data_IF_230246587081
#
_entry.id   IF_230246587081
#
_cell.length_a   1.000
_cell.length_b   1.000
_cell.length_c   1.000
_cell.angle_alpha   90.00
_cell.angle_beta   90.00
_cell.angle_gamma   90.00
#
_symmetry.space_group_name_H-M   'P 1'
#
loop_
_entity.id
_entity.type
_entity.pdbx_description
1 polymer ?
#
# COMPACT_ATOMS: atom_id res chain seq x y z
N UNK A 1 14.72 -7.64 -10.78
CA UNK A 1 15.20 -7.22 -9.66
C UNK A 1 13.97 -6.39 -8.56
N UNK A 2 14.46 -5.00 -8.92
CA UNK A 2 12.91 -4.46 -8.25
C UNK A 2 11.68 -4.89 -8.80
N UNK A 3 11.55 -5.66 -9.60
CA UNK A 3 10.04 -5.88 -9.99
C UNK A 3 9.82 -7.12 -9.46
N UNK A 4 10.47 -7.75 -8.92
CA UNK A 4 10.17 -9.27 -7.73
C UNK A 4 9.84 -8.84 -6.72
N UNK A 5 10.57 -7.99 -6.03
CA UNK A 5 10.53 -7.67 -4.52
C UNK A 5 9.59 -6.58 -4.32
N UNK A 6 9.20 -5.88 -5.35
CA UNK A 6 8.28 -5.09 -5.53
C UNK A 6 6.50 -5.78 -5.09
N UNK A 7 6.29 -6.98 -6.13
CA UNK A 7 5.39 -7.68 -6.02
C UNK A 7 5.31 -8.57 -5.01
N UNK A 8 6.37 -9.28 -4.25
CA UNK A 8 6.53 -9.91 -2.81
C UNK A 8 5.98 -9.20 -2.15
N UNK A 9 6.43 -7.87 -2.03
CA UNK A 9 5.89 -6.68 -1.32
C UNK A 9 4.42 -6.38 -1.16
N UNK A 10 4.07 -6.33 -2.23
CA UNK A 10 2.65 -6.06 -2.83
C UNK A 10 1.86 -7.06 -1.98
N UNK A 11 2.16 -8.22 -2.44
CA UNK A 11 1.14 -9.78 -2.24
C UNK A 11 1.09 -9.93 -0.83
N UNK A 12 2.07 -9.09 0.13
CA UNK A 12 2.16 -9.35 1.39
C UNK A 12 1.79 -8.07 1.66
N UNK A 13 1.56 -7.26 1.39
CA UNK A 13 0.82 -6.00 1.84
C UNK A 13 -0.90 -6.66 1.13
N UNK A 14 -1.17 -7.19 0.81
CA UNK A 14 -2.62 -7.33 0.55
C UNK A 14 -2.82 -8.53 1.16
N UNK A 15 -2.14 -9.08 1.45
CA UNK A 15 -2.48 -10.33 2.74
C UNK A 15 -2.82 -9.97 4.12
N UNK A 16 -1.83 -8.69 4.22
CA UNK A 16 -1.88 -8.11 5.61
C UNK A 16 -3.51 -7.43 5.40
N UNK A 17 -4.10 -6.86 4.62
CA UNK A 17 -5.13 -6.38 4.19
C UNK A 17 -6.18 -7.01 4.59
N UNK A 18 -6.27 -8.25 4.26
CA UNK A 18 -7.06 -9.54 4.20
C UNK A 18 -7.42 -10.03 5.48
N UNK A 19 -6.65 -9.87 6.27
CA UNK A 19 -6.42 -10.17 7.97
C UNK A 19 -6.29 -9.03 8.98
N UNK A 20 -6.44 -7.71 8.08
CA UNK A 20 -6.78 -6.72 9.02
C UNK A 20 -8.66 -6.56 9.42
N UNK A 21 -8.89 -6.24 10.73
CA UNK A 21 -10.56 -5.92 10.83
C UNK A 21 -10.37 -4.87 11.08
N UNK A 22 -11.12 -4.17 10.07
CA UNK A 22 -11.57 -2.70 10.46
C UNK A 22 -12.43 -2.75 11.70
N UNK A 23 -12.16 -1.42 12.54
CA UNK A 23 -12.40 -1.37 13.87
C UNK A 23 -13.86 -0.10 13.60
N UNK A 24 -13.88 0.48 12.96
CA UNK A 24 -14.74 1.60 12.80
C UNK A 24 -14.90 1.72 11.26
N UNK A 25 -15.71 3.21 10.91
CA UNK A 25 -15.96 3.31 9.26
C UNK A 25 -15.05 3.73 8.72
N UNK A 26 -14.27 4.35 9.40
CA UNK A 26 -13.15 5.16 8.45
C UNK A 26 -11.72 4.22 8.47
N UNK A 27 -11.95 3.26 9.14
CA UNK A 27 -10.96 1.81 8.78
C UNK A 27 -10.89 1.01 7.51
N UNK A 28 -12.44 0.95 7.45
CA UNK A 28 -12.98 0.18 6.40
C UNK A 28 -12.75 0.90 5.64
N UNK A 29 -12.76 2.14 5.23
CA UNK A 29 -12.71 3.24 4.19
C UNK A 29 -11.20 2.98 3.70
N UNK A 30 -10.75 3.13 4.50
CA UNK A 30 -9.23 2.97 4.51
C UNK A 30 -8.54 1.34 3.51
N UNK A 31 -9.23 0.64 4.26
CA UNK A 31 -8.85 -0.94 4.22
C UNK A 31 -9.45 -0.62 2.21
N UNK A 32 -10.43 -0.69 2.48
CA UNK A 32 -10.93 -0.60 0.52
C UNK A 32 -10.19 0.23 -0.34
N UNK A 33 -9.71 1.41 0.12
CA UNK A 33 -8.90 2.14 -1.14
C UNK A 33 -7.58 1.54 -1.25
N UNK A 34 -6.85 0.98 0.22
CA UNK A 34 -6.28 0.15 -0.11
C UNK A 34 -5.90 -0.65 -0.74
N UNK A 35 -6.84 -1.41 -0.51
CA UNK A 35 -7.21 -3.04 -1.41
C UNK A 35 -6.94 -2.62 -3.06
N UNK A 36 -7.99 -1.73 -3.39
CA UNK A 36 -8.09 -1.25 -4.40
C UNK A 36 -6.53 -1.16 -5.13
N UNK A 37 -5.90 0.19 -4.42
CA UNK A 37 -4.47 0.61 -5.03
C UNK A 37 -3.53 -0.67 -4.98
N UNK A 38 -3.82 -1.73 -4.42
CA UNK A 38 -2.91 -2.61 -4.10
C UNK A 38 -3.00 -3.38 -5.29
N UNK A 39 -4.27 -3.49 -5.45
CA UNK A 39 -4.70 -4.73 -6.80
C UNK A 39 -4.30 -3.78 -8.28
N UNK A 40 -4.63 -2.93 -7.86
CA UNK A 40 -3.90 -2.14 -9.32
C UNK A 40 -2.15 -2.24 -9.44
N UNK A 41 -1.56 -1.93 -8.50
CA UNK A 41 -0.46 -1.93 -8.73
C UNK A 41 -0.09 -3.53 -9.11
N UNK A 42 -0.38 -4.46 -8.23
CA UNK A 42 -0.31 -5.99 -8.95
C UNK A 42 -0.75 -6.46 -9.88
N UNK A 43 -1.82 -5.42 -10.37
CA UNK A 43 -1.81 -5.92 -11.98
C UNK A 43 -0.72 -5.16 -13.07
N UNK A 44 -0.58 -4.03 -12.45
CA UNK A 44 0.66 -3.85 -13.41
C UNK A 44 2.25 -4.05 -13.20
N UNK A 45 2.63 -4.84 -12.15
CA UNK A 45 3.84 -5.66 -11.59
C UNK A 45 4.24 -6.53 -12.86
N UNK A 46 5.11 -6.34 -13.67
CA UNK A 46 5.66 -6.79 -14.55
C UNK A 46 5.82 -5.63 -16.04
N UNK A 47 5.05 -4.56 -15.58
CA UNK A 47 5.22 -3.45 -16.98
C UNK A 47 5.47 -2.58 -16.01
N UNK A 48 5.74 -1.72 -16.66
CA UNK A 48 6.14 -0.05 -16.10
C UNK A 48 5.22 0.14 -15.13
N UNK A 49 5.85 0.34 -13.65
CA UNK A 49 5.07 0.92 -12.91
C UNK A 49 4.96 1.99 -12.51
N UNK A 50 4.09 2.99 -12.97
CA UNK A 50 3.87 4.76 -12.79
C UNK A 50 3.43 4.57 -11.48
N UNK A 51 3.93 5.49 -10.42
CA UNK A 51 3.14 5.67 -9.22
C UNK A 51 2.87 7.25 -9.19
N UNK A 52 1.32 7.18 -9.09
CA UNK A 52 0.97 8.61 -8.96
C UNK A 52 1.12 9.09 -7.70
N UNK A 53 1.52 10.35 -8.03
CA UNK A 53 1.91 11.21 -6.68
C UNK A 53 0.60 11.44 -5.96
N UNK A 54 -0.36 11.39 -5.78
CA UNK A 54 -1.57 11.72 -5.40
C UNK A 54 -1.61 10.30 -4.53
N UNK A 55 -1.63 9.05 -5.15
CA UNK A 55 -1.98 8.11 -4.73
C UNK A 55 -0.80 7.78 -3.38
N UNK A 56 0.81 8.48 -3.67
CA UNK A 56 1.21 8.82 -2.64
C UNK A 56 1.06 9.76 -1.47
N UNK A 57 0.53 10.55 -1.89
CA UNK A 57 -0.10 11.17 -0.73
C UNK A 57 -1.26 10.66 -0.03
N UNK A 58 -2.03 9.80 -0.62
CA UNK A 58 -3.31 9.27 0.40
C UNK A 58 -2.57 8.63 1.12
N UNK A 59 -1.53 7.57 0.71
CA UNK A 59 -0.92 6.65 1.45
C UNK A 59 -0.29 7.05 2.80
N UNK A 60 0.31 8.31 2.49
CA UNK A 60 1.22 9.08 3.62
C UNK A 60 0.47 9.28 4.64
N UNK A 61 -1.17 10.26 4.31
CA UNK A 61 -2.11 10.63 4.72
C UNK A 61 -2.65 9.42 6.02
N UNK A 62 -3.00 8.48 5.30
CA UNK A 62 -3.46 6.81 5.66
C UNK A 62 -2.03 6.64 6.80
N UNK A 63 -1.22 7.02 6.80
CA UNK A 63 -0.10 6.26 7.71
C UNK A 63 -0.21 6.92 8.79
N UNK A 64 -0.03 8.36 8.47
CA UNK A 64 -0.27 9.65 9.72
C UNK A 64 -1.67 9.16 10.41
N UNK A 65 -2.72 8.97 9.94
CA UNK A 65 -4.10 8.93 10.69
C UNK A 65 -3.77 7.37 11.23
N UNK A 66 -3.73 6.50 10.78
CA UNK A 66 -3.47 4.77 11.61
C UNK A 66 -2.67 4.30 11.64
N UNK A 67 -1.22 5.11 11.92
CA UNK A 67 -0.18 3.98 12.25
C UNK A 67 -0.73 3.72 13.92
N UNK A 68 -1.19 4.36 14.48
CA UNK A 68 -1.68 3.85 16.49
C UNK A 68 -2.54 2.96 16.10
N UNK A 69 -3.54 3.18 15.15
CA UNK A 69 -4.74 1.55 15.12
C UNK A 69 -4.35 0.73 14.56
N UNK A 70 -3.85 0.68 13.51
CA UNK A 70 -2.67 -0.45 12.63
C UNK A 70 -1.35 -0.10 12.50
N UNK A 71 -0.59 -0.42 13.11
CA UNK A 71 0.82 0.02 13.12
C UNK A 71 1.51 -1.26 11.57
N UNK A 72 1.10 -2.14 12.15
CA UNK A 72 1.57 -3.23 11.42
C UNK A 72 1.55 -3.06 9.35
N UNK A 73 -0.11 -2.51 9.14
CA UNK A 73 -0.37 -2.21 7.94
C UNK A 73 0.44 -0.84 7.44
N UNK A 74 0.15 -0.11 8.43
CA UNK A 74 1.29 1.54 8.35
C UNK A 74 3.22 1.29 7.65
N UNK A 75 3.13 0.60 8.80
CA UNK A 75 4.11 -0.40 8.53
C UNK A 75 4.79 -0.27 7.11
N UNK A 76 4.33 -1.42 6.98
CA UNK A 76 4.22 -2.05 5.42
C UNK A 76 3.99 -1.02 4.63
N UNK A 77 2.87 -0.49 4.38
CA UNK A 77 2.93 0.97 3.67
C UNK A 77 3.91 1.97 3.24
N UNK A 78 4.69 2.26 4.55
CA UNK A 78 5.99 3.18 4.51
C UNK A 78 6.85 2.19 3.73
N UNK A 79 7.06 1.17 3.72
CA UNK A 79 8.05 0.59 3.22
C UNK A 79 8.07 0.27 1.82
N UNK A 80 6.52 0.05 1.16
CA UNK A 80 6.19 0.18 0.09
C UNK A 80 6.58 1.97 -0.74
N UNK A 81 6.34 2.67 -0.30
CA UNK A 81 6.18 3.95 -0.78
C UNK A 81 7.95 4.40 -0.64
N UNK A 82 8.87 4.32 0.08
CA UNK A 82 10.16 4.22 -0.05
C UNK A 82 10.17 3.37 -1.52
N UNK A 83 10.32 1.91 -1.17
CA UNK A 83 10.25 1.21 -2.90
C UNK A 83 9.89 1.94 -3.87
N UNK A 84 8.23 2.43 -3.76
CA UNK A 84 7.66 2.93 -5.12
C UNK A 84 8.76 4.36 -5.45
N UNK A 85 8.71 4.96 -4.74
CA UNK A 85 9.53 6.29 -4.77
C UNK A 85 10.86 6.19 -5.39
N UNK A 86 11.55 5.46 -4.46
CA UNK A 86 12.98 4.64 -5.84
C UNK A 86 13.26 4.34 -7.13
N UNK A 87 11.11 3.69 -6.88
CA UNK A 87 11.51 2.58 -8.65
C UNK A 87 11.29 3.59 -9.77
N UNK A 88 10.33 4.65 -9.30
CA UNK A 88 9.60 5.39 -9.79
C UNK A 88 10.58 6.73 -10.85
N UNK A 89 11.86 6.80 -10.10
CA UNK A 89 12.80 7.95 -10.84
C UNK A 89 12.57 7.55 -12.65
#
# INVERSE_FOLDING_TARGET
>A
MTDQNLRELLEKLHTELEHTEATDESGRELLRHLDTDIRSLLKRAGEEVETDESMLERWQDSIDRFEVTYPRLTMMLSEMMTILSNAGI
#
